data_IF_959850376665
#
_entry.id   IF_959850376665
#
_cell.length_a   1.000
_cell.length_b   1.000
_cell.length_c   1.000
_cell.angle_alpha   90.00
_cell.angle_beta   90.00
_cell.angle_gamma   90.00
#
_symmetry.space_group_name_H-M   'P 1'
#
loop_
_entity.id
_entity.type
_entity.pdbx_description
1 polymer ?
#
# COMPACT_ATOMS: atom_id res chain seq x y z
N UNK A 1 -23.24 -25.20 12.85
CA UNK A 1 -23.04 -23.92 13.43
C UNK A 1 -22.55 -24.15 14.76
N UNK A 2 -22.78 -25.49 15.05
CA UNK A 2 -22.75 -25.91 15.96
C UNK A 2 -20.77 -25.97 16.19
N UNK A 3 -20.34 -26.59 14.85
CA UNK A 3 -18.76 -26.96 14.96
C UNK A 3 -17.87 -26.04 14.56
N UNK A 4 -18.47 -24.68 14.17
CA UNK A 4 -17.82 -22.88 13.93
C UNK A 4 -17.77 -22.51 15.15
N UNK A 5 -19.04 -22.70 15.94
CA UNK A 5 -18.49 -22.00 17.39
C UNK A 5 -18.30 -22.51 18.26
N UNK A 6 -17.81 -23.77 18.23
CA UNK A 6 -16.36 -24.38 19.28
C UNK A 6 -15.43 -23.92 18.60
N UNK A 7 -15.53 -24.12 17.40
CA UNK A 7 -14.14 -23.10 16.85
C UNK A 7 -13.79 -21.62 17.05
N UNK A 8 -14.69 -21.14 17.03
CA UNK A 8 -14.34 -19.86 17.71
C UNK A 8 -13.96 -19.68 18.94
N UNK A 9 -15.43 -19.86 19.75
CA UNK A 9 -14.62 -20.34 21.42
C UNK A 9 -13.31 -21.00 21.86
N UNK A 10 -12.96 -21.95 20.60
CA UNK A 10 -11.27 -22.39 20.75
C UNK A 10 -10.09 -21.24 20.49
N UNK A 11 -10.64 -20.29 19.27
CA UNK A 11 -9.59 -19.53 19.24
C UNK A 11 -9.93 -18.30 19.38
N UNK A 12 -10.83 -17.98 20.37
CA UNK A 12 -11.11 -16.81 21.33
C UNK A 12 -10.26 -16.74 22.61
N UNK A 13 -9.85 -18.00 23.08
CA UNK A 13 -9.48 -18.28 24.64
C UNK A 13 -7.98 -18.49 23.99
N UNK A 14 -7.54 -18.82 22.99
CA UNK A 14 -6.02 -19.02 22.81
C UNK A 14 -5.84 -17.13 22.33
N UNK A 15 -6.54 -16.38 22.28
CA UNK A 15 -6.27 -14.45 22.00
C UNK A 15 -6.28 -14.29 20.59
N UNK A 16 -6.37 -14.71 19.85
CA UNK A 16 -7.03 -14.35 18.31
C UNK A 16 -7.55 -13.03 18.74
N UNK A 17 -7.39 -12.24 17.99
CA UNK A 17 -7.40 -10.39 18.52
C UNK A 17 -8.82 -10.09 17.08
N UNK A 18 -8.74 -10.75 15.62
CA UNK A 18 -9.98 -10.68 15.04
C UNK A 18 -9.95 -11.70 13.66
N UNK A 19 -11.25 -11.97 13.87
CA UNK A 19 -11.74 -13.27 13.21
C UNK A 19 -12.01 -12.31 11.69
N UNK A 20 -11.67 -12.76 10.18
CA UNK A 20 -12.50 -12.42 9.35
C UNK A 20 -13.74 -14.15 8.69
N UNK A 21 -14.63 -13.06 8.63
CA UNK A 21 -15.54 -14.01 8.88
C UNK A 21 -16.36 -13.21 7.43
N UNK A 22 -16.77 -14.73 6.72
CA UNK A 22 -17.53 -14.29 5.65
C UNK A 22 -19.06 -14.43 5.24
N UNK A 23 -19.66 -13.57 6.09
CA UNK A 23 -21.34 -13.78 6.62
C UNK A 23 -21.85 -12.98 5.55
N UNK A 24 -21.17 -11.95 4.50
CA UNK A 24 -22.21 -11.76 3.31
C UNK A 24 -21.85 -12.47 2.16
N UNK A 25 -21.33 -13.61 2.16
CA UNK A 25 -21.86 -14.38 1.38
C UNK A 25 -22.89 -15.05 0.93
N UNK A 26 -24.13 -14.41 0.51
CA UNK A 26 -25.43 -14.86 0.54
C UNK A 26 -25.26 -15.61 -0.15
N UNK A 27 -26.61 -16.49 -0.09
CA UNK A 27 -26.72 -17.29 -1.32
C UNK A 27 -27.68 -17.08 -2.35
N UNK A 28 -28.42 -15.98 -2.33
CA UNK A 28 -28.84 -14.93 -3.56
C UNK A 28 -27.93 -14.39 -4.39
N UNK A 29 -26.49 -14.12 -3.99
CA UNK A 29 -25.25 -13.50 -4.40
C UNK A 29 -24.69 -14.41 -5.30
N UNK A 30 -24.53 -15.95 -5.06
CA UNK A 30 -24.02 -16.96 -5.71
C UNK A 30 -24.08 -17.44 -7.19
N UNK A 31 -25.43 -17.13 -7.48
CA UNK A 31 -25.76 -17.22 -9.48
C UNK A 31 -25.05 -15.96 -9.90
N UNK A 32 -24.83 -14.49 -9.34
CA UNK A 32 -24.57 -13.43 -9.97
C UNK A 32 -23.00 -13.48 -9.97
N UNK A 33 -22.56 -14.41 -9.74
CA UNK A 33 -20.99 -14.78 -9.79
C UNK A 33 -20.84 -15.85 -11.13
N UNK A 34 -22.06 -16.52 -12.00
CA UNK A 34 -21.63 -17.29 -12.67
C UNK A 34 -20.90 -16.83 -14.03
N UNK A 35 -21.09 -15.18 -14.24
CA UNK A 35 -20.90 -14.82 -15.47
C UNK A 35 -19.51 -14.02 -15.19
N UNK A 36 -18.26 -14.73 -14.10
CA UNK A 36 -17.23 -14.02 -14.02
C UNK A 36 -15.93 -14.42 -14.59
N UNK A 37 -15.28 -14.08 -15.16
CA UNK A 37 -13.93 -14.10 -15.72
C UNK A 37 -13.08 -15.10 -15.06
N UNK A 38 -13.41 -14.33 -13.86
CA UNK A 38 -12.52 -15.71 -12.42
C UNK A 38 -12.92 -16.23 -11.44
N UNK A 39 -14.79 -15.73 -11.35
CA UNK A 39 -15.25 -16.42 -10.60
C UNK A 39 -15.41 -16.25 -9.16
N UNK A 40 -15.03 -17.13 -8.08
CA UNK A 40 -15.18 -16.70 -6.38
C UNK A 40 -13.59 -17.00 -6.27
N UNK A 41 -13.01 -16.04 -6.10
CA UNK A 41 -11.26 -16.32 -5.59
C UNK A 41 -11.01 -16.08 -4.20
N UNK A 42 -12.45 -15.71 -3.05
CA UNK A 42 -11.97 -15.98 -1.85
C UNK A 42 -12.04 -17.82 -1.83
N UNK A 43 -10.95 -17.97 -0.65
CA UNK A 43 -10.96 -19.32 -0.27
C UNK A 43 -12.03 -19.62 0.70
N UNK A 44 -12.33 -18.22 1.60
CA UNK A 44 -13.45 -19.15 2.58
C UNK A 44 -14.95 -18.43 1.98
N UNK A 45 -14.69 -17.66 1.47
CA UNK A 45 -16.05 -17.18 -0.12
C UNK A 45 -16.43 -18.73 -0.90
N UNK A 46 -15.71 -18.68 -1.10
CA UNK A 46 -16.03 -20.44 -2.18
C UNK A 46 -16.71 -21.64 -1.02
N UNK A 47 -15.99 -21.93 0.07
CA UNK A 47 -16.29 -22.51 1.53
C UNK A 47 -17.65 -22.67 1.31
N UNK A 48 -17.96 -21.12 1.77
CA UNK A 48 -19.32 -20.81 1.59
C UNK A 48 -20.65 -20.63 0.81
N UNK A 49 -20.22 -20.70 -0.09
CA UNK A 49 -21.10 -20.22 -1.43
C UNK A 49 -21.08 -21.83 -2.02
N UNK A 50 -20.02 -22.81 -1.81
CA UNK A 50 -20.60 -24.15 -1.93
C UNK A 50 -21.21 -24.86 -0.88
N UNK A 51 -21.26 -24.63 -0.27
CA UNK A 51 -21.93 -24.81 1.17
C UNK A 51 -23.48 -24.58 1.08
N UNK A 52 -23.51 -23.34 0.90
CA UNK A 52 -24.96 -22.65 0.57
C UNK A 52 -25.68 -23.31 -0.74
N UNK A 53 -25.04 -23.90 -1.81
CA UNK A 53 -25.33 -24.31 -2.87
C UNK A 53 -25.76 -25.89 -2.82
N UNK A 54 -24.75 -26.38 -1.83
CA UNK A 54 -25.07 -27.87 -1.39
C UNK A 54 -26.27 -28.20 -0.48
N UNK A 55 -26.69 -27.38 0.60
CA UNK A 55 -27.90 -27.42 1.48
C UNK A 55 -29.08 -26.72 0.78
N UNK A 56 -29.00 -25.85 -0.01
CA UNK A 56 -29.72 -25.15 -0.81
C UNK A 56 -30.62 -24.12 0.58
N UNK A 57 -29.74 -23.62 1.58
CA UNK A 57 -30.32 -22.93 2.83
C UNK A 57 -29.13 -21.49 2.83
N UNK A 58 -29.67 -20.26 3.09
CA UNK A 58 -29.25 -19.25 3.25
C UNK A 58 -27.71 -19.40 3.95
N UNK A 59 -26.54 -18.23 4.24
CA UNK A 59 -25.36 -19.05 4.79
C UNK A 59 -25.48 -19.00 6.10
N UNK A 60 -25.14 -19.89 7.21
CA UNK A 60 -25.37 -20.30 8.95
C UNK A 60 -24.84 -19.22 9.18
N UNK A 61 -23.42 -18.40 9.00
CA UNK A 61 -22.69 -17.11 9.20
C UNK A 61 -23.50 -16.29 9.57
N UNK A 62 -24.45 -15.28 8.82
CA UNK A 62 -25.51 -14.59 7.97
C UNK A 62 -26.77 -14.77 9.46
N UNK A 63 -26.83 -16.58 9.31
CA UNK A 63 -27.81 -16.42 10.01
C UNK A 63 -28.13 -16.64 11.63
N UNK A 64 -27.02 -17.01 11.64
CA UNK A 64 -26.26 -16.74 13.23
C UNK A 64 -25.21 -15.55 13.87
N UNK A 65 -25.45 -14.72 12.92
CA UNK A 65 -24.48 -13.45 13.18
C UNK A 65 -24.30 -13.04 14.55
N UNK A 66 -25.37 -12.98 15.12
CA UNK A 66 -26.39 -12.54 16.67
C UNK A 66 -25.60 -13.20 17.59
N UNK A 67 -25.19 -14.68 17.60
CA UNK A 67 -25.14 -15.32 18.35
C UNK A 67 -23.28 -15.48 18.11
N UNK A 68 -22.60 -14.88 17.00
CA UNK A 68 -21.59 -15.32 16.81
C UNK A 68 -20.79 -13.73 17.44
N UNK A 69 -22.15 -12.51 17.32
CA UNK A 69 -21.11 -11.29 17.75
C UNK A 69 -21.57 -11.60 19.63
N UNK A 70 -22.52 -12.46 20.28
CA UNK A 70 -22.07 -12.37 21.91
C UNK A 70 -20.50 -13.38 21.45
N UNK A 71 -20.75 -14.07 20.94
CA UNK A 71 -18.97 -14.78 21.15
C UNK A 71 -17.82 -13.62 21.17
N UNK A 72 -17.83 -12.80 19.71
CA UNK A 72 -16.84 -12.15 19.73
C UNK A 72 -16.60 -11.24 20.77
N UNK A 73 -18.04 -10.62 21.42
CA UNK A 73 -18.40 -9.38 22.29
C UNK A 73 -17.39 -10.06 24.01
N UNK A 74 -17.83 -11.35 23.97
CA UNK A 74 -17.29 -11.73 25.61
C UNK A 74 -15.62 -11.99 25.42
N UNK A 75 -15.06 -11.77 24.51
CA UNK A 75 -13.62 -12.08 24.28
C UNK A 75 -12.95 -10.85 23.47
N UNK A 76 -13.83 -9.98 23.80
CA UNK A 76 -13.17 -8.66 22.41
C UNK A 76 -12.60 -9.19 21.67
N UNK A 77 -13.24 -9.67 20.97
CA UNK A 77 -12.90 -10.11 19.07
C UNK A 77 -12.89 -9.27 18.34
N UNK A 78 -12.30 -8.67 17.76
CA UNK A 78 -12.85 -7.69 16.39
C UNK A 78 -13.31 -8.57 15.22
N UNK A 79 -14.11 -7.81 14.36
CA UNK A 79 -14.67 -8.19 13.22
C UNK A 79 -13.93 -7.95 11.91
N UNK A 80 -13.36 -8.75 10.87
CA UNK A 80 -13.07 -8.54 10.20
C UNK A 80 -13.92 -9.00 8.98
N UNK A 81 -14.90 -8.58 8.71
CA UNK A 81 -16.12 -8.61 7.77
C UNK A 81 -15.42 -9.11 6.47
N UNK A 82 -15.56 -10.30 6.02
CA UNK A 82 -14.73 -10.85 5.14
C UNK A 82 -15.27 -10.50 3.50
N UNK A 83 -14.29 -10.63 2.58
CA UNK A 83 -14.80 -10.40 0.71
C UNK A 83 -14.96 -11.44 0.23
N UNK A 84 -16.07 -11.99 0.88
CA UNK A 84 -16.13 -13.55 -0.08
C UNK A 84 -16.44 -13.27 -1.15
N UNK A 85 -16.76 -12.73 -2.64
CA UNK A 85 -17.11 -12.02 -3.22
C UNK A 85 -16.34 -10.84 -4.02
N UNK A 86 -15.06 -10.85 -3.66
CA UNK A 86 -14.24 -9.84 -3.94
C UNK A 86 -13.97 -10.31 -5.25
N UNK A 87 -13.35 -9.47 -6.43
CA UNK A 87 -13.13 -9.59 -7.83
C UNK A 87 -11.69 -10.11 -8.06
N UNK A 88 -11.57 -11.38 -8.43
CA UNK A 88 -10.03 -12.03 -8.57
C UNK A 88 -9.54 -11.55 -10.47
N UNK A 89 -9.54 -10.61 -11.02
CA UNK A 89 -9.40 -9.91 -12.37
C UNK A 89 -9.74 -8.96 -12.42
N UNK A 90 -9.58 -7.70 -13.17
CA UNK A 90 -9.69 -6.70 -13.60
C UNK A 90 -11.04 -6.74 -14.24
N UNK A 91 -11.62 -7.98 -14.98
CA UNK A 91 -12.65 -7.74 -15.58
C UNK A 91 -13.89 -7.89 -14.65
N UNK A 92 -13.91 -8.14 -13.61
CA UNK A 92 -14.77 -8.59 -12.20
C UNK A 92 -14.96 -7.49 -11.66
N UNK A 93 -14.00 -6.31 -12.07
CA UNK A 93 -14.16 -5.49 -10.85
C UNK A 93 -15.28 -4.62 -10.47
N UNK A 94 -15.92 -4.41 -9.71
CA UNK A 94 -17.22 -3.27 -9.46
C UNK A 94 -18.22 -3.77 -9.90
N UNK A 95 -18.78 -5.22 -9.93
CA UNK A 95 -19.69 -5.84 -10.52
C UNK A 95 -20.78 -6.24 -8.93
N UNK A 96 -21.74 -6.78 -9.68
CA UNK A 96 -23.23 -6.70 -8.62
C UNK A 96 -23.09 -7.57 -7.58
N UNK A 97 -21.77 -8.91 -7.89
CA UNK A 97 -21.83 -9.47 -6.65
C UNK A 97 -20.82 -8.80 -5.39
N UNK A 98 -19.73 -8.33 -5.90
CA UNK A 98 -19.12 -7.33 -5.37
C UNK A 98 -19.76 -6.46 -4.71
N UNK A 99 -20.26 -5.75 -5.50
CA UNK A 99 -21.41 -4.46 -4.27
C UNK A 99 -22.75 -5.33 -3.58
N UNK A 100 -23.27 -6.03 -3.72
CA UNK A 100 -24.05 -6.82 -3.12
C UNK A 100 -23.53 -7.85 -2.44
N UNK A 101 -22.31 -8.26 -2.21
CA UNK A 101 -21.71 -8.38 -0.50
C UNK A 101 -21.21 -7.30 0.59
N UNK A 102 -21.09 -6.06 -0.31
CA UNK A 102 -20.38 -4.89 0.45
C UNK A 102 -21.42 -3.89 1.19
N UNK A 103 -22.84 -3.74 0.56
CA UNK A 103 -24.03 -3.57 1.03
C UNK A 103 -24.43 -5.23 2.51
N UNK A 104 -24.32 -5.87 2.33
CA UNK A 104 -24.47 -6.73 3.75
C UNK A 104 -23.15 -6.36 4.33
N UNK A 105 -22.26 -6.15 4.05
CA UNK A 105 -21.21 -6.16 5.28
C UNK A 105 -21.41 -4.92 6.10
N UNK A 106 -22.03 -3.75 5.42
CA UNK A 106 -22.42 -2.51 6.09
C UNK A 106 -23.76 -3.12 7.27
N UNK A 107 -24.57 -3.57 6.54
CA UNK A 107 -25.54 -4.21 7.52
C UNK A 107 -25.36 -5.21 8.70
N UNK A 108 -24.20 -6.02 8.61
CA UNK A 108 -23.85 -6.61 9.58
C UNK A 108 -23.05 -6.00 10.73
N UNK A 109 -22.33 -4.99 10.23
CA UNK A 109 -21.41 -3.41 10.87
C UNK A 109 -22.62 -2.97 11.81
N UNK A 110 -23.80 -2.74 11.41
CA UNK A 110 -24.93 -1.83 12.39
C UNK A 110 -24.89 -2.93 13.37
N UNK A 111 -25.21 -4.32 13.17
CA UNK A 111 -25.58 -5.12 14.09
C UNK A 111 -24.96 -5.70 14.76
N UNK A 112 -23.36 -5.40 14.14
CA UNK A 112 -22.16 -5.98 15.29
C UNK A 112 -21.74 -4.72 16.65
N UNK A 113 -22.12 -3.80 16.28
CA UNK A 113 -21.94 -2.56 16.85
C UNK A 113 -23.33 -2.66 18.09
N UNK A 114 -24.39 -2.40 17.73
CA UNK A 114 -25.49 -2.60 18.46
C UNK A 114 -25.01 -3.92 19.72
N UNK A 115 -24.07 -4.78 19.45
CA UNK A 115 -23.82 -5.91 20.75
C UNK A 115 -22.65 -5.46 20.75
N UNK A 116 -21.77 -4.16 20.57
CA UNK A 116 -20.48 -3.86 21.27
C UNK A 116 -19.34 -4.36 20.79
N UNK A 117 -19.76 -5.11 19.54
CA UNK A 117 -18.40 -5.46 19.00
C UNK A 117 -17.68 -4.60 18.41
N UNK A 118 -16.19 -4.71 18.14
CA UNK A 118 -15.56 -3.39 17.31
C UNK A 118 -15.46 -4.42 15.58
N UNK A 119 -15.70 -3.43 14.33
CA UNK A 119 -15.50 -4.01 13.31
C UNK A 119 -14.71 -3.24 12.31
N UNK A 120 -14.16 -4.06 11.47
CA UNK A 120 -13.63 -3.45 9.66
C UNK A 120 -14.07 -4.27 9.03
N UNK A 121 -14.16 -3.62 7.57
CA UNK A 121 -15.03 -4.40 6.51
C UNK A 121 -13.78 -5.06 5.19
N UNK A 122 -13.19 -5.80 5.46
CA UNK A 122 -12.71 -6.48 3.95
C UNK A 122 -12.95 -5.88 2.89
N UNK A 123 -12.66 -5.50 1.67
CA UNK A 123 -12.05 -4.92 0.46
C UNK A 123 -11.53 -5.68 -0.75
N UNK A 124 -11.78 -5.31 -1.55
CA UNK A 124 -11.04 -6.05 -3.02
C UNK A 124 -9.97 -6.29 -3.43
N UNK A 125 -9.34 -7.44 -4.47
CA UNK A 125 -8.53 -7.92 -4.75
C UNK A 125 -7.81 -7.37 -6.08
N UNK A 126 -8.24 -7.35 -7.21
CA UNK A 126 -8.05 -6.66 -8.32
C UNK A 126 -9.11 -5.59 -8.87
N UNK A 127 -8.91 -4.53 -8.97
CA UNK A 127 -9.55 -3.29 -9.68
C UNK A 127 -8.54 -2.56 -9.88
N UNK A 128 -9.18 -2.63 -11.48
CA UNK A 128 -7.80 -1.22 -12.34
C UNK A 128 -8.24 0.38 -11.49
N UNK A 129 -7.05 0.99 -12.10
CA UNK A 129 -7.30 2.48 -11.11
C UNK A 129 -8.33 3.39 -11.28
N UNK A 130 -9.06 3.45 -12.29
CA UNK A 130 -9.63 3.92 -12.43
C UNK A 130 -11.56 3.57 -11.71
N UNK A 131 -11.37 2.92 -11.08
CA UNK A 131 -12.73 2.47 -10.59
C UNK A 131 -12.45 2.12 -9.07
N UNK A 132 -11.13 2.38 -8.11
CA UNK A 132 -10.48 2.47 -7.16
C UNK A 132 -11.55 3.13 -6.16
N UNK A 133 -11.35 4.86 -6.69
CA UNK A 133 -12.21 5.69 -5.81
C UNK A 133 -13.94 5.30 -5.50
N UNK A 134 -14.70 4.99 -6.44
CA UNK A 134 -15.77 3.99 -6.35
C UNK A 134 -16.03 3.04 -5.24
N UNK A 135 -15.11 2.49 -5.20
CA UNK A 135 -15.00 0.85 -3.84
C UNK A 135 -14.58 1.67 -2.80
N UNK A 136 -13.53 2.72 -2.20
CA UNK A 136 -13.79 3.77 -1.23
C UNK A 136 -15.38 4.44 -0.88
N UNK A 137 -15.35 4.93 -1.88
CA UNK A 137 -17.08 5.60 -1.78
C UNK A 137 -17.82 5.17 -1.34
N UNK A 138 -18.02 4.03 -1.64
CA UNK A 138 -19.22 2.95 -1.67
C UNK A 138 -18.85 2.15 -0.24
N UNK A 139 -17.90 2.11 0.36
CA UNK A 139 -17.26 1.65 1.52
C UNK A 139 -17.81 2.43 2.30
N UNK A 140 -17.46 3.78 2.12
CA UNK A 140 -17.60 5.11 3.38
C UNK A 140 -19.35 5.10 3.50
N UNK A 141 -19.92 5.10 2.54
CA UNK A 141 -21.29 5.20 2.17
C UNK A 141 -22.15 4.17 3.23
N UNK A 142 -21.89 3.10 2.75
CA UNK A 142 -22.78 1.71 3.24
C UNK A 142 -22.07 1.10 4.39
N UNK A 143 -20.78 1.54 4.88
CA UNK A 143 -20.45 0.59 6.11
C UNK A 143 -20.00 1.78 7.18
N UNK A 144 -20.34 2.93 6.79
CA UNK A 144 -21.09 3.65 7.75
C UNK A 144 -19.44 4.55 8.50
N UNK A 145 -18.75 4.32 7.63
CA UNK A 145 -16.82 4.90 7.81
C UNK A 145 -16.56 3.93 9.13
N UNK A 146 -16.79 2.56 8.76
CA UNK A 146 -15.92 1.27 9.75
C UNK A 146 -14.48 1.19 9.19
N UNK A 147 -13.54 0.95 9.70
CA UNK A 147 -11.90 0.54 8.91
C UNK A 147 -12.71 -0.33 7.95
N UNK A 148 -11.81 0.38 6.81
CA UNK A 148 -11.68 -0.45 5.36
C UNK A 148 -10.47 -1.08 5.92
N UNK A 149 -10.24 -2.36 5.20
CA UNK A 149 -8.96 -3.45 4.94
C UNK A 149 -9.23 -4.47 3.44
N UNK A 150 -7.85 -3.55 3.01
CA UNK A 150 -7.96 -4.41 1.23
C UNK A 150 -7.18 -5.11 0.80
N UNK A 151 -7.31 -6.20 -0.03
CA UNK A 151 -5.85 -6.99 -0.57
C UNK A 151 -5.47 -6.55 -1.57
N UNK A 152 -4.72 -5.65 -1.44
CA UNK A 152 -4.24 -4.38 -2.72
C UNK A 152 -5.01 -3.26 -2.86
N UNK A 153 -5.44 -3.05 -3.90
CA UNK A 153 -6.21 -4.11 -4.99
C UNK A 153 -4.58 -3.73 -6.18
N UNK A 154 -5.02 -5.22 -6.67
CA UNK A 154 -4.03 -5.34 -8.44
C UNK A 154 -4.49 -4.45 -9.07
N UNK A 155 -3.89 -3.45 -9.97
CA UNK A 155 -3.96 -2.30 -10.81
C UNK A 155 -4.11 -3.28 -12.09
N UNK A 156 -3.55 -4.24 -12.48
CA UNK A 156 -3.44 -5.27 -13.73
C UNK A 156 -3.26 -6.99 -13.42
N UNK A 157 -3.49 -7.52 -14.17
CA UNK A 157 -3.16 -9.43 -13.70
C UNK A 157 -2.35 -9.59 -14.55
N UNK A 158 -1.31 -8.61 -15.67
CA UNK A 158 -0.29 -9.03 -16.32
C UNK A 158 0.76 -9.21 -16.13
N UNK A 159 1.40 -9.17 -14.73
CA UNK A 159 2.59 -8.86 -14.32
C UNK A 159 2.79 -10.19 -13.00
N UNK A 160 2.16 -11.66 -13.39
CA UNK A 160 2.77 -12.55 -12.14
C UNK A 160 4.13 -12.75 -12.03
N UNK A 161 4.48 -12.63 -10.82
CA UNK A 161 6.13 -12.32 -9.90
C UNK A 161 5.96 -11.00 -9.59
N UNK A 162 5.61 -9.97 -10.25
CA UNK A 162 5.11 -8.70 -9.91
C UNK A 162 4.06 -8.06 -9.26
N UNK A 163 3.26 -8.90 -8.60
CA UNK A 163 2.01 -8.59 -8.54
C UNK A 163 1.92 -7.82 -6.68
N UNK A 164 3.04 -7.41 -6.08
CA UNK A 164 3.52 -6.59 -5.00
C UNK A 164 3.79 -5.83 -5.38
N UNK A 165 3.52 -5.30 -6.84
CA UNK A 165 4.42 -3.94 -7.36
C UNK A 165 3.00 -3.16 -7.98
N UNK A 166 2.47 -4.17 -8.50
CA UNK A 166 0.90 -4.06 -9.33
C UNK A 166 -0.16 -3.96 -8.18
N UNK A 167 -0.14 -4.17 -6.85
CA UNK A 167 -0.50 -3.69 -5.92
C UNK A 167 -0.36 -2.70 -4.99
N UNK A 168 0.78 -2.82 -4.61
CA UNK A 168 1.55 -1.70 -4.64
C UNK A 168 0.93 -0.08 -4.75
N UNK A 169 0.84 0.07 -6.49
CA UNK A 169 -0.23 1.30 -6.97
C UNK A 169 -1.53 1.29 -6.27
N UNK A 170 -2.56 0.39 -6.48
CA UNK A 170 -3.79 0.63 -5.84
C UNK A 170 -4.12 0.48 -4.36
N UNK A 171 -2.74 -0.04 -3.43
CA UNK A 171 -3.04 0.01 -2.02
C UNK A 171 -2.84 1.31 -1.89
N UNK A 172 -1.18 2.24 -2.55
CA UNK A 172 -1.21 3.67 -2.17
C UNK A 172 -2.35 4.62 -2.59
N UNK A 173 -3.21 4.01 -3.57
CA UNK A 173 -4.53 4.45 -3.76
C UNK A 173 -5.63 4.92 -2.68
N UNK A 174 -6.26 3.92 -2.88
CA UNK A 174 -7.25 3.31 -2.08
C UNK A 174 -6.93 3.64 -0.66
N UNK A 175 -5.44 3.42 0.14
CA UNK A 175 -4.94 4.23 0.99
C UNK A 175 -4.98 5.49 0.95
N UNK A 176 -4.92 6.54 0.57
CA UNK A 176 -5.13 7.77 0.04
C UNK A 176 -6.46 8.29 0.06
N UNK A 177 -7.38 7.37 -0.66
CA UNK A 177 -8.39 7.95 -0.34
C UNK A 177 -9.68 7.35 1.18
N UNK A 178 -8.35 6.97 1.97
CA UNK A 178 -9.18 6.46 2.95
C UNK A 178 -9.10 5.39 4.09
N UNK A 179 -8.64 4.12 3.19
CA UNK A 179 -8.62 2.87 3.53
C UNK A 179 -7.25 2.97 4.82
N UNK A 180 -8.05 1.96 5.90
CA UNK A 180 -7.45 1.87 7.08
C UNK A 180 -6.15 0.99 7.39
N UNK A 181 -6.39 0.15 6.56
CA UNK A 181 -5.18 -1.21 6.70
C UNK A 181 -4.84 -1.72 5.23
N UNK A 182 -3.72 -2.28 4.68
CA UNK A 182 -3.65 -2.77 3.75
C UNK A 182 -3.01 -4.46 3.82
N UNK A 183 -3.83 -5.33 3.00
CA UNK A 183 -3.54 -6.70 3.07
C UNK A 183 -1.85 -6.42 2.24
N UNK A 184 -0.98 -6.96 2.51
CA UNK A 184 0.05 -7.15 1.35
C UNK A 184 0.20 -8.00 0.55
N UNK A 185 0.58 -8.07 -0.62
CA UNK A 185 0.97 -8.99 -1.95
C UNK A 185 2.24 -9.31 -1.95
N UNK A 186 2.24 -10.48 -2.01
CA UNK A 186 3.92 -11.04 -2.57
C UNK A 186 4.54 -10.89 -3.41
N UNK A 187 5.65 -10.97 -4.28
CA UNK A 187 6.02 -11.41 -5.32
C UNK A 187 5.47 -12.50 -5.82
N UNK A 188 5.45 -13.75 -5.27
CA UNK A 188 5.15 -14.41 -5.59
C UNK A 188 3.29 -15.31 -5.51
N UNK A 189 2.23 -13.68 -5.56
CA UNK A 189 1.09 -13.92 -5.46
C UNK A 189 0.71 -14.91 -6.66
N UNK A 190 0.01 -15.73 -6.84
CA UNK A 190 -0.74 -16.30 -8.53
C UNK A 190 0.57 -17.10 -8.86
N UNK A 191 1.50 -17.60 -8.15
CA UNK A 191 2.61 -18.95 -8.72
C UNK A 191 2.93 -19.38 -7.44
N UNK A 192 2.73 -19.30 -6.09
CA UNK A 192 3.35 -20.50 -5.13
C UNK A 192 3.49 -19.45 -3.81
N UNK A 193 3.74 -20.47 -2.74
CA UNK A 193 4.14 -20.22 -1.77
C UNK A 193 5.44 -18.89 -1.17
N UNK A 194 5.01 -18.46 -0.68
CA UNK A 194 6.23 -17.05 -0.44
C UNK A 194 7.34 -17.90 0.69
N UNK A 195 8.40 -17.46 0.48
CA UNK A 195 9.88 -17.59 0.82
C UNK A 195 10.17 -16.23 1.99
N UNK A 196 10.64 -16.48 2.76
CA UNK A 196 11.17 -15.26 4.17
C UNK A 196 11.47 -14.03 3.15
N UNK A 197 12.51 -14.20 1.78
CA UNK A 197 12.97 -12.72 1.08
C UNK A 197 11.21 -12.26 0.40
N UNK A 198 10.74 -12.76 -0.12
CA UNK A 198 9.37 -12.57 -0.59
C UNK A 198 8.70 -11.82 -0.10
N UNK A 199 8.33 -12.28 1.75
CA UNK A 199 7.52 -11.63 2.50
C UNK A 199 8.56 -10.70 3.09
N UNK A 200 9.42 -10.31 3.03
CA UNK A 200 10.55 -9.05 3.46
C UNK A 200 9.66 -7.82 2.11
N UNK A 201 9.92 -8.93 0.72
CA UNK A 201 9.81 -7.36 -0.61
C UNK A 201 8.46 -6.97 -0.14
N UNK A 202 7.43 -8.19 0.59
CA UNK A 202 5.63 -7.96 0.18
C UNK A 202 6.25 -6.37 1.34
N UNK A 203 6.54 -6.83 2.59
CA UNK A 203 6.26 -6.12 3.99
C UNK A 203 6.58 -4.83 3.59
N UNK A 204 7.78 -4.51 3.08
CA UNK A 204 8.55 -3.19 2.88
C UNK A 204 8.06 -2.71 1.42
N UNK A 205 7.22 -2.97 0.33
CA UNK A 205 6.16 -2.52 -0.42
C UNK A 205 5.28 -1.67 0.25
N UNK A 206 4.34 -2.46 0.58
CA UNK A 206 3.12 -2.41 1.68
C UNK A 206 3.86 -1.13 2.28
N UNK A 207 4.80 -1.06 3.14
CA UNK A 207 4.96 -0.04 3.98
C UNK A 207 5.52 0.89 3.54
N UNK A 208 5.67 1.30 2.38
CA UNK A 208 6.17 2.18 1.22
C UNK A 208 4.88 2.73 0.76
N UNK A 209 3.60 1.87 0.43
CA UNK A 209 2.57 2.18 -0.10
C UNK A 209 1.64 2.88 1.29
N UNK A 210 1.57 2.03 1.92
CA UNK A 210 1.18 2.98 3.18
C UNK A 210 1.48 4.49 3.63
N UNK A 211 2.96 4.40 3.31
CA UNK A 211 3.35 5.76 3.96
C UNK A 211 3.64 6.70 2.47
N UNK A 212 2.80 6.40 1.54
CA UNK A 212 2.65 7.23 0.27
C UNK A 212 1.10 7.73 0.65
N UNK A 213 0.97 6.89 1.18
CA UNK A 213 -1.22 7.30 1.56
C UNK A 213 -0.99 8.40 2.48
N UNK A 214 -0.11 8.25 3.12
CA UNK A 214 -0.11 9.12 4.67
C UNK A 214 0.53 10.47 4.51
N UNK A 215 1.66 10.54 3.85
CA UNK A 215 1.80 11.44 2.67
C UNK A 215 0.92 12.34 1.82
N UNK A 216 0.15 12.01 0.62
CA UNK A 216 -1.14 12.02 0.02
C UNK A 216 -2.32 12.97 0.72
N UNK A 217 -2.46 12.03 1.86
CA UNK A 217 -3.33 12.44 2.90
C UNK A 217 -2.48 14.05 3.75
N UNK A 218 -1.59 14.51 3.67
CA UNK A 218 -0.79 15.24 4.57
C UNK A 218 -0.96 14.74 6.79
N UNK A 219 -0.82 14.02 6.70
CA UNK A 219 -0.87 13.23 8.12
C UNK A 219 0.56 13.85 8.79
N UNK A 220 -0.29 14.33 10.01
CA UNK A 220 1.35 14.84 10.75
C UNK A 220 2.09 13.77 10.88
N UNK A 221 3.27 14.46 10.52
CA UNK A 221 4.74 13.87 10.72
C UNK A 221 5.07 13.02 9.37
N UNK A 222 4.51 12.53 8.57
CA UNK A 222 4.41 11.54 7.56
C UNK A 222 6.49 12.46 6.45
N UNK A 223 5.94 13.52 6.31
CA UNK A 223 6.31 14.53 5.75
C UNK A 223 8.01 14.63 6.50
N UNK A 224 8.15 14.47 8.03
CA UNK A 224 9.34 14.60 8.66
C UNK A 224 10.31 13.71 7.78
N UNK A 225 10.08 12.25 7.97
CA UNK A 225 10.82 10.91 7.65
C UNK A 225 11.61 11.69 6.23
N UNK A 226 10.24 12.01 5.08
CA UNK A 226 11.08 12.41 3.69
C UNK A 226 11.91 13.48 4.01
N UNK A 227 11.91 14.33 4.39
CA UNK A 227 12.61 15.79 4.58
C UNK A 227 14.27 14.91 5.35
N UNK A 228 13.89 14.44 6.31
CA UNK A 228 15.27 14.23 7.16
C UNK A 228 16.36 13.56 5.95
N UNK A 229 15.23 12.01 5.60
CA UNK A 229 16.48 11.50 4.57
C UNK A 229 16.65 12.30 3.09
N UNK A 230 16.15 13.36 3.12
CA UNK A 230 16.31 14.37 1.40
C UNK A 230 17.33 15.24 1.96
N UNK A 231 17.31 15.95 3.42
CA UNK A 231 18.22 16.04 3.91
C UNK A 231 19.67 15.65 4.19
N UNK A 232 19.73 14.59 4.43
CA UNK A 232 20.65 13.56 4.78
C UNK A 232 21.37 13.42 3.18
N UNK A 233 20.14 13.12 2.17
CA UNK A 233 20.79 13.16 0.80
C UNK A 233 21.85 14.19 0.17
N UNK A 234 21.40 15.27 0.30
CA UNK A 234 21.79 16.35 -0.21
C UNK A 234 22.80 17.13 0.67
N UNK A 235 23.43 16.68 1.99
CA UNK A 235 24.80 16.65 2.76
C UNK A 235 25.55 15.58 2.23
N UNK A 236 25.19 14.53 1.59
CA UNK A 236 25.96 13.78 1.37
C UNK A 236 26.20 12.82 3.03
N UNK A 237 25.38 12.69 3.87
CA UNK A 237 25.38 12.07 5.32
C UNK A 237 25.26 10.43 4.35
N UNK A 238 25.71 9.86 3.91
CA UNK A 238 25.38 8.74 3.83
C UNK A 238 24.29 7.72 4.95
N UNK A 239 25.35 7.51 5.83
CA UNK A 239 25.05 6.66 6.58
C UNK A 239 23.68 6.97 7.31
N UNK A 240 23.31 8.30 7.60
CA UNK A 240 22.46 8.97 7.81
C UNK A 240 20.71 8.50 6.67
N UNK A 241 21.42 8.68 5.67
CA UNK A 241 20.38 8.40 4.56
C UNK A 241 19.99 6.73 4.51
N UNK A 242 21.12 5.84 4.61
CA UNK A 242 20.58 4.59 4.87
C UNK A 242 20.10 4.19 6.03
N UNK A 243 19.99 4.84 7.45
CA UNK A 243 19.43 3.99 8.57
C UNK A 243 17.72 5.19 8.36
N UNK A 244 17.83 5.89 7.65
CA UNK A 244 16.14 6.46 7.43
C UNK A 244 15.51 6.03 6.60
N UNK A 245 15.99 5.00 5.38
CA UNK A 245 15.46 3.94 4.16
C UNK A 245 14.31 3.16 5.26
N UNK A 246 13.52 2.88 4.69
CA UNK A 246 12.98 1.51 5.00
C UNK A 246 13.29 -0.05 4.84
N UNK A 247 14.39 0.24 3.84
CA UNK A 247 15.35 -1.24 4.52
C UNK A 247 16.95 -0.86 4.22
N UNK A 248 17.74 -0.78 5.68
CA UNK A 248 18.55 0.09 5.58
C UNK A 248 19.66 -0.53 4.70
N UNK A 249 19.34 -2.07 4.85
CA UNK A 249 20.60 -3.33 4.52
C UNK A 249 20.52 -3.45 3.30
N UNK A 250 19.34 -2.82 2.50
CA UNK A 250 19.60 -3.16 0.94
C UNK A 250 20.16 -1.94 0.42
N UNK A 251 19.50 -0.54 1.05
CA UNK A 251 20.35 0.64 0.59
C UNK A 251 21.64 0.74 0.82
N UNK A 252 22.18 0.33 1.77
CA UNK A 252 24.06 -0.10 1.91
C UNK A 252 24.14 -1.01 1.08
N UNK A 253 23.66 -2.13 0.76
CA UNK A 253 24.23 -2.62 0.00
C UNK A 253 24.41 -2.46 -1.60
N UNK A 254 23.62 -1.71 -1.80
CA UNK A 254 23.37 -0.87 -3.46
C UNK A 254 24.28 -0.18 -3.55
N UNK A 255 24.57 0.82 -2.50
CA UNK A 255 25.77 1.98 -2.15
C UNK A 255 27.10 0.73 -2.82
N UNK A 256 27.52 -0.13 -1.95
CA UNK A 256 28.90 -0.52 -1.58
C UNK A 256 29.19 -1.72 -2.99
N UNK A 257 28.14 -2.24 -3.45
CA UNK A 257 28.48 -2.73 -4.86
C UNK A 257 29.64 -2.41 -5.90
N UNK A 258 29.22 -1.07 -5.52
CA UNK A 258 30.04 -0.33 -6.74
C UNK A 258 31.16 0.73 -5.75
N UNK A 259 30.86 1.46 -4.56
CA UNK A 259 31.92 1.93 -4.10
C UNK A 259 31.64 1.65 -2.35
N UNK A 260 32.64 0.70 -2.23
CA UNK A 260 32.54 -0.01 -1.11
C UNK A 260 33.50 0.11 0.31
N UNK A 261 34.26 1.08 -0.34
CA UNK A 261 35.34 1.42 0.61
C UNK A 261 34.81 2.48 2.14
N UNK A 262 34.82 2.78 2.76
CA UNK A 262 34.72 3.36 4.05
C UNK A 262 34.48 5.04 4.01
N UNK A 263 35.71 5.42 3.28
CA UNK A 263 35.69 6.94 2.51
C UNK A 263 34.56 7.32 1.46
N UNK A 264 33.96 6.24 0.52
CA UNK A 264 32.74 6.45 -0.05
C UNK A 264 31.92 7.01 0.47
N UNK A 265 31.37 6.93 1.75
CA UNK A 265 30.07 7.02 3.20
C UNK A 265 30.67 8.65 3.14
N UNK A 266 31.36 9.22 2.88
CA UNK A 266 31.66 11.06 3.06
C UNK A 266 32.00 11.42 1.79
N UNK A 267 31.86 10.92 0.66
CA UNK A 267 31.97 11.20 -0.85
C UNK A 267 31.31 12.27 -0.88
N UNK A 268 31.21 13.01 -1.70
CA UNK A 268 30.16 14.36 -1.96
C UNK A 268 29.34 13.41 -3.43
N UNK A 269 29.46 12.57 -3.70
CA UNK A 269 28.95 11.85 -5.04
C UNK A 269 28.73 10.63 -5.11
N UNK A 270 27.92 9.92 -5.59
CA UNK A 270 27.56 8.43 -5.95
C UNK A 270 28.31 7.82 -7.32
N UNK A 271 28.20 6.63 -7.46
CA UNK A 271 28.69 6.05 -8.73
C UNK A 271 27.97 6.71 -9.97
N UNK A 272 26.62 6.85 -10.20
CA UNK A 272 26.04 6.84 -11.16
C UNK A 272 26.18 8.21 -11.40
N UNK A 273 27.09 9.33 -11.21
CA UNK A 273 27.30 10.38 -11.63
C UNK A 273 29.20 11.06 -11.43
N UNK A 274 29.37 10.45 -10.06
CA UNK A 274 31.22 10.89 -9.68
C UNK A 274 31.41 11.40 -9.66
N UNK A 275 32.81 12.39 -9.43
CA UNK A 275 33.04 13.37 -8.01
C UNK A 275 32.52 14.71 -9.29
N UNK A 276 32.59 14.40 -10.59
CA UNK A 276 32.90 15.70 -11.08
C UNK A 276 31.13 16.47 -12.20
N UNK A 277 30.38 15.55 -11.79
CA UNK A 277 28.98 15.91 -12.31
C UNK A 277 27.81 15.36 -11.24
N UNK A 278 27.91 15.62 -10.26
CA UNK A 278 27.13 15.58 -9.48
C UNK A 278 26.25 16.52 -9.11
N UNK A 279 25.26 16.29 -9.27
CA UNK A 279 24.52 17.79 -9.36
C UNK A 279 24.02 19.05 -8.03
N UNK A 280 23.82 17.47 -7.19
CA UNK A 280 24.10 18.10 -5.58
C UNK A 280 24.85 18.76 -4.96
N UNK A 281 26.36 18.47 -5.13
CA UNK A 281 27.82 18.91 -5.13
C UNK A 281 27.94 19.98 -5.78
N UNK A 282 27.65 20.22 -6.91
CA UNK A 282 27.40 21.61 -8.07
C UNK A 282 26.47 22.74 -7.25
N UNK A 283 25.46 22.01 -6.92
CA UNK A 283 24.52 23.10 -5.88
C UNK A 283 24.90 23.48 -4.79
N UNK A 284 25.74 22.75 -3.76
CA UNK A 284 26.07 23.12 -2.73
C UNK A 284 27.50 24.14 -3.13
N UNK A 285 28.40 24.18 -4.40
CA UNK A 285 29.45 24.82 -4.36
C UNK A 285 28.79 26.34 -5.01
N UNK A 286 27.87 26.20 -5.67
CA UNK A 286 26.99 27.26 -5.69
C UNK A 286 26.56 28.56 -4.66
N UNK A 287 26.13 27.26 -3.53
CA UNK A 287 25.58 28.19 -2.45
C UNK A 287 26.79 28.33 -1.68
N UNK A 288 27.86 27.72 -1.45
CA UNK A 288 28.76 28.11 -0.79
C UNK A 288 29.53 29.46 -1.92
N UNK A 289 29.88 29.46 -2.54
CA UNK A 289 30.03 30.47 -4.07
C UNK A 289 29.34 32.15 -3.57
N UNK A 290 27.91 31.78 -2.97
CA UNK A 290 26.90 33.12 -3.24
C UNK A 290 26.99 33.26 -1.45
N UNK A 291 27.25 32.59 -0.08
CA UNK A 291 27.42 32.74 0.84
C UNK A 291 28.59 33.53 1.20
N UNK A 292 30.03 33.34 0.17
CA UNK A 292 31.32 34.10 0.48
C UNK A 292 30.97 35.64 -0.05
N UNK A 293 30.47 35.57 -1.16
CA UNK A 293 30.48 36.93 -2.00
C UNK A 293 29.45 37.80 -0.99
N UNK A 294 28.85 37.14 -0.23
CA UNK A 294 27.74 38.09 0.74
C UNK A 294 26.54 38.50 -0.42
N UNK A 295 25.85 38.26 -0.94
CA UNK A 295 25.13 38.33 -1.98
C UNK A 295 24.17 37.59 -1.63
N UNK A 296 23.18 38.75 -1.80
CA UNK A 296 21.46 37.88 -1.76
C UNK A 296 21.37 37.10 -2.71
N UNK A 297 21.04 35.68 -2.40
CA UNK A 297 20.51 34.26 -3.54
C UNK A 297 20.40 34.74 -4.85
N UNK A 298 19.76 35.98 -5.19
CA UNK A 298 18.83 36.67 -6.30
C UNK A 298 19.90 37.20 -6.95
N UNK A 299 20.70 38.10 -6.48
CA UNK A 299 21.65 38.80 -7.01
C UNK A 299 23.16 38.11 -7.54
N UNK A 300 23.08 37.25 -6.82
CA UNK A 300 24.30 36.02 -7.27
C UNK A 300 24.03 35.09 -7.98
N UNK A 301 22.94 35.22 -8.42
CA UNK A 301 22.35 34.13 -9.82
C UNK A 301 23.07 35.37 -10.56
N UNK A 302 22.10 36.41 -10.30
CA UNK A 302 21.83 37.69 -11.58
C UNK A 302 23.38 38.26 -12.13
N UNK A 303 24.30 38.26 -11.41
CA UNK A 303 25.79 38.48 -11.53
C UNK A 303 26.85 36.79 -12.08
N UNK A 304 26.34 35.83 -11.66
CA UNK A 304 26.83 34.40 -11.88
C UNK A 304 26.50 34.42 -13.56
N UNK A 305 24.69 34.48 -13.73
CA UNK A 305 24.68 34.61 -14.82
C UNK A 305 24.82 35.51 -15.77
N UNK A 306 25.39 36.82 -15.42
CA UNK A 306 26.06 37.53 -16.26
C UNK A 306 27.28 37.66 -16.49
N UNK A 307 27.82 37.38 -15.72
CA UNK A 307 30.06 36.68 -15.89
C UNK A 307 29.74 35.35 -16.91
N UNK A 308 28.63 34.56 -16.61
CA UNK A 308 29.26 33.09 -17.63
C UNK A 308 28.43 33.40 -19.10
N UNK A 309 27.00 34.12 -19.11
CA UNK A 309 27.05 35.08 -20.60
C UNK A 309 28.09 35.79 -21.14
N UNK A 310 29.12 36.45 -20.74
CA UNK A 310 30.34 37.21 -20.92
C UNK A 310 30.81 35.93 -21.45
N UNK A 311 31.59 34.77 -20.77
CA UNK A 311 31.98 33.77 -20.69
C UNK A 311 31.71 33.33 -21.99
N UNK A 312 30.31 33.24 -22.31
CA UNK A 312 30.14 32.04 -23.37
C UNK A 312 30.19 33.40 -24.78
N UNK A 313 29.93 34.13 -24.74
CA UNK A 313 29.86 35.45 -25.60
C UNK A 313 31.62 34.96 -26.09
N UNK A 314 32.30 35.47 -25.07
CA UNK A 314 33.73 35.59 -24.95
C UNK A 314 34.76 34.19 -25.93
N UNK A 315 34.33 33.37 -25.52
CA UNK A 315 34.32 31.59 -25.89
C UNK A 315 33.74 31.60 -26.74
N UNK A 316 33.19 32.34 -27.41
CA UNK A 316 32.94 32.39 -29.23
C UNK A 316 31.54 32.26 -29.57
N UNK A 317 30.99 32.11 -28.24
CA UNK A 317 29.25 31.82 -28.55
C UNK A 317 28.62 30.36 -29.40
N UNK A 318 29.47 29.79 -28.98
CA UNK A 318 29.36 28.26 -29.47
C UNK A 318 29.21 27.29 -28.31
N UNK A 319 28.10 26.43 -28.58
CA UNK A 319 27.05 25.71 -27.77
C UNK A 319 27.74 24.29 -27.28
N UNK A 320 28.43 24.54 -28.45
CA UNK A 320 29.75 22.84 -28.61
C UNK A 320 30.91 23.25 -28.90
N UNK A 321 31.76 23.42 -27.67
CA UNK A 321 33.20 23.71 -28.35
C UNK A 321 33.68 22.72 -28.93
N UNK A 322 34.58 22.94 -29.39
CA UNK A 322 35.45 21.48 -30.17
C UNK A 322 37.01 21.42 -29.07
N UNK A 323 36.93 20.26 -28.78
CA UNK A 323 37.80 19.70 -27.92
C UNK A 323 39.14 19.70 -28.82
#
# INVERSE_FOLDING_TARGET
WELYRDTLIEQAEQGVDYFTIHAGVLLRFVPMTASRMTGIVSRGGSIMAKWCLSHHKENFLYTHWDEICDICAAYDVSFSIGDGLRPGSIADANDQAQFGELEVQGELTTRAWAKGCQVMNEGPGHVPMHMIEENMAKQLEWCHEAPFYTLGPLTTDIAPGYDHITSGIGAAMIGWYGCAMLCYVTPKEHLGLPNKDDVKVGVITYKLAAHAADLAKGHPGAQYRDNALSKARFEFRWEDQFNLGLDPETARLYHDETLPQDGAKTAHFCSMCGPHFCSMKISEDVRQYAAEQGIAEEEAIAKGMDEKSKEFVEAGAEVYQKV
#
